data_IF_197703093693
#
_entry.id   IF_197703093693
#
_cell.length_a   1.000
_cell.length_b   1.000
_cell.length_c   1.000
_cell.angle_alpha   90.00
_cell.angle_beta   90.00
_cell.angle_gamma   90.00
#
_symmetry.space_group_name_H-M   'P 1'
#
loop_
_entity.id
_entity.type
_entity.pdbx_description
1 polymer ?
#
# COMPACT_ATOMS: atom_id res chain seq x y z
N UNK A 1 -36.78 1.75 -26.88
CA UNK A 1 -35.22 1.31 -26.79
C UNK A 1 -35.35 0.53 -25.49
N UNK A 2 -34.80 -0.59 -25.66
CA UNK A 2 -34.31 -1.52 -24.40
C UNK A 2 -32.87 -0.95 -23.81
N UNK A 3 -32.88 -0.41 -22.70
CA UNK A 3 -31.45 -0.15 -22.05
C UNK A 3 -31.03 -1.32 -21.21
N UNK A 4 -29.67 -2.04 -21.03
CA UNK A 4 -29.08 -3.25 -20.72
C UNK A 4 -27.72 -2.48 -20.15
N UNK A 5 -27.80 -2.93 -18.41
CA UNK A 5 -26.65 -2.82 -18.09
C UNK A 5 -25.56 -3.76 -16.94
N UNK A 6 -24.35 -3.73 -17.57
CA UNK A 6 -23.41 -4.67 -16.78
C UNK A 6 -22.82 -3.98 -15.58
N UNK A 7 -23.47 -5.07 -14.71
CA UNK A 7 -23.24 -4.33 -13.66
C UNK A 7 -22.22 -4.98 -12.50
N UNK A 8 -21.18 -4.35 -12.11
CA UNK A 8 -20.04 -5.09 -11.33
C UNK A 8 -20.64 -5.30 -9.83
N UNK A 9 -20.40 -6.21 -9.06
CA UNK A 9 -21.16 -6.35 -7.18
C UNK A 9 -19.82 -7.09 -6.59
N UNK A 10 -19.80 -6.41 -5.44
CA UNK A 10 -18.52 -6.68 -4.52
C UNK A 10 -18.75 -8.59 -3.81
N UNK A 11 -18.99 -9.10 -4.56
CA UNK A 11 -19.16 -10.84 -4.68
C UNK A 11 -17.60 -10.98 -5.64
N UNK A 12 -17.82 -12.12 -5.09
CA UNK A 12 -16.55 -13.11 -6.18
C UNK A 12 -16.93 -13.70 -6.79
N UNK A 13 -17.65 -13.09 -7.98
CA UNK A 13 -18.06 -13.69 -9.44
C UNK A 13 -16.90 -13.25 -10.59
N UNK A 14 -16.85 -14.12 -11.09
CA UNK A 14 -15.69 -14.11 -12.24
C UNK A 14 -16.27 -12.85 -13.64
N UNK A 15 -17.49 -12.81 -13.85
CA UNK A 15 -18.27 -11.87 -14.57
C UNK A 15 -18.81 -10.87 -13.87
N UNK A 16 -19.64 -10.49 -14.56
CA UNK A 16 -20.30 -8.78 -14.97
C UNK A 16 -21.75 -9.54 -14.81
N UNK A 17 -22.89 -8.98 -14.38
CA UNK A 17 -24.15 -9.76 -14.42
C UNK A 17 -25.01 -8.67 -14.93
N UNK A 18 -25.66 -8.83 -16.20
CA UNK A 18 -26.47 -7.94 -17.22
C UNK A 18 -28.17 -7.91 -16.57
N UNK A 19 -28.66 -6.27 -16.43
CA UNK A 19 -29.80 -6.13 -16.39
C UNK A 19 -30.37 -5.09 -16.62
N UNK A 20 -31.77 -5.36 -16.63
CA UNK A 20 -32.71 -4.36 -18.09
C UNK A 20 -32.68 -3.16 -16.87
N UNK A 21 -32.81 -2.03 -17.82
CA UNK A 21 -32.74 -0.58 -16.59
C UNK A 21 -34.41 -0.14 -17.53
N UNK A 22 -35.07 0.32 -16.46
CA UNK A 22 -36.41 0.74 -16.52
C UNK A 22 -36.20 2.19 -16.79
N UNK A 23 -37.30 2.27 -18.00
CA UNK A 23 -37.32 3.74 -18.40
C UNK A 23 -37.19 5.01 -17.41
N UNK A 24 -37.35 5.14 -16.25
CA UNK A 24 -37.63 5.70 -15.05
C UNK A 24 -36.34 5.85 -14.52
N UNK A 25 -35.20 4.66 -14.87
CA UNK A 25 -33.88 4.93 -14.38
C UNK A 25 -32.95 5.22 -15.58
N UNK A 26 -33.26 5.40 -16.97
CA UNK A 26 -32.67 5.46 -18.33
C UNK A 26 -31.74 6.56 -18.03
N UNK A 27 -31.94 7.91 -17.25
CA UNK A 27 -31.26 8.79 -17.62
C UNK A 27 -30.20 9.16 -16.58
N UNK A 28 -30.17 8.30 -15.37
CA UNK A 28 -29.42 8.32 -14.14
C UNK A 28 -28.72 7.00 -13.90
N UNK A 29 -29.04 5.63 -14.58
CA UNK A 29 -28.02 4.68 -14.87
C UNK A 29 -26.83 4.66 -16.27
N UNK A 30 -25.84 4.96 -15.54
CA UNK A 30 -24.43 5.33 -16.35
C UNK A 30 -23.03 4.99 -15.66
N UNK A 31 -22.16 4.23 -16.48
CA UNK A 31 -21.26 4.14 -15.70
C UNK A 31 -20.22 4.75 -14.64
N UNK A 32 -20.33 4.09 -13.68
CA UNK A 32 -19.47 4.29 -12.48
C UNK A 32 -20.84 5.03 -11.63
N UNK A 33 -21.82 4.70 -12.02
CA UNK A 33 -23.04 5.00 -11.17
C UNK A 33 -23.36 3.55 -10.14
N UNK A 34 -23.29 3.57 -9.07
CA UNK A 34 -23.77 2.85 -7.98
C UNK A 34 -25.66 2.58 -8.24
N UNK A 35 -26.00 1.46 -8.04
CA UNK A 35 -27.57 0.95 -8.32
C UNK A 35 -27.45 -0.30 -7.74
N UNK A 36 -28.96 -0.67 -7.00
CA UNK A 36 -29.49 -1.69 -6.26
C UNK A 36 -29.64 -2.61 -7.74
N UNK A 37 -29.54 -3.63 -7.30
CA UNK A 37 -30.51 -4.86 -8.05
C UNK A 37 -30.32 -6.36 -7.61
N UNK A 38 -31.14 -7.70 -7.47
CA UNK A 38 -31.34 -8.11 -7.16
C UNK A 38 -30.29 -9.88 -8.11
N UNK A 39 -29.54 -10.02 -7.00
CA UNK A 39 -28.43 -11.41 -7.41
C UNK A 39 -28.90 -12.46 -6.76
N UNK A 40 -29.57 -13.72 -7.08
CA UNK A 40 -29.98 -14.33 -6.78
C UNK A 40 -31.59 -13.82 -5.93
N UNK A 41 -31.81 -14.08 -4.72
CA UNK A 41 -33.23 -13.86 -3.50
C UNK A 41 -32.56 -12.60 -2.71
N UNK A 42 -31.55 -12.07 -2.93
CA UNK A 42 -31.01 -10.81 -2.19
C UNK A 42 -30.60 -9.56 -3.17
N UNK A 43 -31.33 -8.36 -3.10
CA UNK A 43 -30.62 -6.73 -3.64
C UNK A 43 -29.44 -6.88 -3.10
N UNK A 44 -28.41 -6.06 -3.60
CA UNK A 44 -27.30 -5.61 -3.66
C UNK A 44 -26.91 -4.47 -4.34
N UNK A 45 -26.01 -3.55 -4.04
CA UNK A 45 -25.59 -2.49 -4.65
C UNK A 45 -24.38 -3.01 -5.09
N UNK A 46 -24.23 -2.42 -6.59
CA UNK A 46 -23.47 -3.37 -7.95
C UNK A 46 -23.26 -1.15 -8.31
N UNK A 47 -21.73 -1.89 -9.03
CA UNK A 47 -21.95 -0.21 -9.95
C UNK A 47 -21.62 -0.62 -11.73
N UNK A 48 -22.81 0.03 -12.25
CA UNK A 48 -22.48 0.06 -13.53
C UNK A 48 -21.04 0.16 -14.28
N UNK A 49 -21.04 -0.62 -14.77
CA UNK A 49 -19.87 -0.69 -15.67
C UNK A 49 -19.75 -0.08 -17.15
N UNK A 50 -20.97 -1.27 -17.69
CA UNK A 50 -21.30 -0.96 -19.07
C UNK A 50 -22.81 -0.64 -19.51
N UNK A 51 -22.51 0.08 -20.82
CA UNK A 51 -24.79 0.43 -21.06
C UNK A 51 -24.80 -0.11 -22.10
N UNK A 52 -25.88 -0.61 -22.42
CA UNK A 52 -26.02 -1.57 -24.20
C UNK A 52 -27.54 -1.31 -24.62
N UNK A 53 -27.49 -0.67 -25.64
CA UNK A 53 -28.92 -0.34 -26.29
C UNK A 53 -29.69 -1.22 -26.97
N UNK A 54 -28.85 -1.93 -26.78
CA UNK A 54 -29.69 -3.81 -27.39
C UNK A 54 -29.02 -5.02 -26.67
N UNK A 55 -30.21 -5.56 -26.62
CA UNK A 55 -30.07 -7.15 -25.83
C UNK A 55 -29.04 -8.31 -26.03
N UNK A 56 -28.21 -8.33 -25.37
CA UNK A 56 -26.81 -8.69 -25.44
C UNK A 56 -27.07 -10.00 -25.77
N UNK A 57 -27.91 -11.06 -26.12
CA UNK A 57 -28.23 -12.14 -26.09
C UNK A 57 -29.89 -12.32 -26.86
N UNK A 58 -29.80 -12.35 -27.87
CA UNK A 58 -30.79 -12.55 -28.63
C UNK A 58 -31.64 -13.62 -28.25
N UNK A 59 -33.59 -13.57 -28.08
CA UNK A 59 -34.02 -14.75 -27.66
C UNK A 59 -34.37 -14.71 -25.89
N UNK A 60 -33.50 -13.93 -25.24
CA UNK A 60 -33.70 -14.29 -24.06
C UNK A 60 -34.88 -13.34 -23.06
N UNK A 61 -35.85 -12.57 -23.45
CA UNK A 61 -36.62 -11.73 -22.95
C UNK A 61 -36.85 -11.88 -21.73
N UNK A 62 -37.12 -13.24 -20.80
CA UNK A 62 -37.03 -13.75 -19.47
C UNK A 62 -35.81 -13.91 -18.65
N UNK A 63 -34.63 -13.68 -19.18
CA UNK A 63 -33.51 -14.08 -18.20
C UNK A 63 -32.73 -12.63 -17.57
N UNK A 64 -33.05 -11.49 -18.01
CA UNK A 64 -32.63 -10.73 -17.35
C UNK A 64 -33.57 -9.55 -16.04
N UNK A 65 -32.91 -9.60 -15.11
CA UNK A 65 -33.52 -9.27 -14.22
C UNK A 65 -33.80 -7.21 -13.85
N UNK A 66 -34.27 -7.03 -13.44
CA UNK A 66 -34.36 -5.46 -13.48
C UNK A 66 -33.27 -4.72 -12.48
N UNK A 67 -32.62 -3.58 -12.85
CA UNK A 67 -32.70 -2.66 -11.98
C UNK A 67 -33.43 -2.05 -10.80
N UNK A 68 -33.32 -2.38 -9.60
CA UNK A 68 -34.17 -1.96 -8.72
C UNK A 68 -34.37 -0.67 -7.79
N UNK A 69 -33.04 0.22 -8.01
CA UNK A 69 -32.67 1.38 -7.75
C UNK A 69 -31.42 2.04 -7.95
N UNK A 70 -31.82 3.19 -7.72
CA UNK A 70 -30.46 4.20 -8.11
C UNK A 70 -29.87 4.89 -6.81
N UNK A 71 -28.57 4.40 -6.27
CA UNK A 71 -28.32 5.11 -5.32
C UNK A 71 -27.33 6.76 -5.68
N UNK A 72 -28.45 7.56 -5.48
CA UNK A 72 -27.95 9.03 -5.45
C UNK A 72 -27.36 9.90 -4.85
N UNK A 73 -27.19 9.34 -3.31
CA UNK A 73 -26.50 9.64 -2.02
C UNK A 73 -24.96 9.29 -2.49
N UNK A 74 -24.87 8.19 -3.15
CA UNK A 74 -23.73 8.10 -3.29
C UNK A 74 -22.48 8.64 -4.25
N UNK A 75 -20.97 8.97 -3.89
CA UNK A 75 -20.59 8.95 -5.33
C UNK A 75 -20.14 8.32 -6.46
N UNK A 76 -20.20 9.14 -7.49
CA UNK A 76 -20.47 8.12 -8.91
C UNK A 76 -18.95 7.94 -8.59
N UNK A 77 -18.23 6.96 -9.23
CA UNK A 77 -16.86 6.55 -9.46
C UNK A 77 -16.17 6.42 -10.94
N UNK A 78 -15.51 7.41 -11.04
CA UNK A 78 -14.73 7.83 -12.08
C UNK A 78 -14.66 6.74 -13.41
N UNK A 79 -14.65 6.58 -14.21
CA UNK A 79 -14.28 5.42 -15.26
C UNK A 79 -12.98 5.07 -15.37
N UNK A 80 -11.48 6.04 -15.40
CA UNK A 80 -10.45 6.13 -14.71
C UNK A 80 -10.07 5.13 -13.83
N UNK A 81 -10.66 5.04 -12.63
CA UNK A 81 -10.91 4.05 -11.42
C UNK A 81 -11.74 2.74 -11.36
N UNK A 82 -11.96 2.88 -11.99
CA UNK A 82 -13.14 1.46 -12.62
C UNK A 82 -11.68 0.73 -13.30
N UNK A 83 -11.42 1.63 -14.71
CA UNK A 83 -10.15 1.06 -15.24
C UNK A 83 -9.06 0.36 -14.48
N UNK A 84 -8.79 0.94 -13.63
CA UNK A 84 -7.11 0.71 -12.54
C UNK A 84 -8.04 -0.84 -11.71
N UNK A 85 -9.60 -0.46 -11.31
CA UNK A 85 -9.77 -1.64 -11.06
C UNK A 85 -9.63 -2.80 -11.40
N UNK A 86 -10.25 -2.67 -12.84
CA UNK A 86 -10.32 -3.89 -13.96
C UNK A 86 -8.67 -4.47 -13.62
N UNK A 87 -7.84 -3.55 -14.05
CA UNK A 87 -6.25 -3.75 -13.91
C UNK A 87 -5.84 -4.57 -12.84
N UNK A 88 -5.87 -4.27 -12.18
CA UNK A 88 -6.03 -5.27 -10.89
C UNK A 88 -6.46 -6.17 -10.12
N UNK A 89 -7.62 -6.80 -11.17
CA UNK A 89 -8.06 -7.73 -10.83
C UNK A 89 -7.77 -9.01 -11.89
N UNK A 90 -7.63 -8.47 -12.93
CA UNK A 90 -6.33 -8.78 -14.59
C UNK A 90 -5.25 -9.42 -13.54
N UNK A 91 -4.02 -8.11 -13.20
CA UNK A 91 -2.98 -8.39 -13.03
C UNK A 91 -2.88 -9.86 -12.43
N UNK A 92 -3.91 -9.15 -10.84
CA UNK A 92 -3.26 -10.42 -9.25
C UNK A 92 -4.38 -11.45 -9.87
N UNK A 93 -5.06 -11.99 -10.90
CA UNK A 93 -5.77 -13.09 -10.84
C UNK A 93 -6.78 -13.39 -10.00
N UNK A 94 -7.72 -12.19 -10.49
CA UNK A 94 -8.87 -12.11 -9.24
C UNK A 94 -9.85 -12.21 -9.90
N UNK A 95 -11.42 -12.65 -9.10
CA UNK A 95 -12.54 -11.97 -9.89
C UNK A 95 -12.98 -10.78 -9.43
N UNK A 96 -13.05 -9.71 -10.38
CA UNK A 96 -13.68 -8.31 -10.35
C UNK A 96 -14.26 -7.79 -8.95
N UNK A 97 -15.41 -8.56 -9.13
CA UNK A 97 -16.18 -8.49 -7.75
C UNK A 97 -15.23 -8.42 -6.31
N UNK A 98 -14.40 -9.61 -6.47
CA UNK A 98 -13.28 -9.10 -4.95
C UNK A 98 -12.76 -7.84 -4.97
N UNK A 99 -11.99 -7.07 -6.37
CA UNK A 99 -11.99 -5.81 -6.01
C UNK A 99 -13.09 -4.64 -5.49
N UNK A 100 -13.44 -5.16 -6.19
CA UNK A 100 -14.98 -3.90 -5.73
C UNK A 100 -15.60 -4.06 -4.11
N UNK A 101 -15.58 -5.79 -3.82
CA UNK A 101 -15.76 -5.72 -2.63
C UNK A 101 -15.16 -5.02 -1.28
N UNK A 102 -13.57 -4.72 -1.84
CA UNK A 102 -12.85 -4.14 -0.85
C UNK A 102 -12.76 -2.61 -1.55
N UNK A 103 -12.82 -1.89 -2.27
CA UNK A 103 -12.90 -0.55 -2.88
C UNK A 103 -14.14 0.11 -2.43
N UNK A 104 -15.28 -0.57 -2.85
CA UNK A 104 -16.44 -0.27 -2.65
C UNK A 104 -17.08 0.78 -1.35
N UNK A 105 -16.45 -0.42 -0.32
CA UNK A 105 -16.40 0.11 0.97
C UNK A 105 -16.05 1.74 1.44
N UNK A 106 -15.12 2.08 0.98
CA UNK A 106 -14.50 3.26 0.94
C UNK A 106 -15.14 4.31 0.27
N UNK A 107 -16.07 3.99 -0.83
CA UNK A 107 -17.03 5.42 -1.85
C UNK A 107 -18.26 4.46 -0.84
N UNK A 108 -18.34 4.54 0.02
CA UNK A 108 -19.81 4.95 0.75
C UNK A 108 -19.99 5.45 2.17
N UNK A 109 -19.92 6.36 1.54
CA UNK A 109 -20.27 8.12 2.01
C UNK A 109 -21.41 8.35 1.04
N UNK A 110 -22.28 9.58 2.32
CA UNK A 110 -22.87 10.24 1.75
C UNK A 110 -22.18 11.50 0.88
N UNK A 111 -22.09 12.17 -0.21
CA UNK A 111 -22.38 13.46 -0.63
C UNK A 111 -22.87 14.36 0.26
N UNK A 112 -21.61 15.44 0.59
CA UNK A 112 -22.27 16.68 0.51
C UNK A 112 -22.13 17.54 -0.63
N UNK A 113 -22.73 18.27 -0.91
CA UNK A 113 -22.57 18.95 -2.22
C UNK A 113 -21.39 18.83 -3.10
N UNK A 114 -21.41 18.43 -4.60
CA UNK A 114 -20.27 18.22 -5.58
C UNK A 114 -19.79 19.43 -5.40
N UNK A 115 -18.50 19.47 -4.89
CA UNK A 115 -17.42 20.35 -5.49
C UNK A 115 -17.83 20.79 -7.15
N UNK A 116 -18.04 22.11 -7.71
CA UNK A 116 -18.29 22.23 -9.05
C UNK A 116 -17.12 23.55 -9.44
N UNK A 117 -16.50 22.74 -8.39
CA UNK A 117 -15.03 23.88 -8.59
C UNK A 117 -14.45 23.31 -10.43
N UNK A 118 -14.35 24.38 -11.49
CA UNK A 118 -13.74 24.02 -12.24
C UNK A 118 -12.61 24.63 -13.16
N UNK A 119 -12.34 24.50 -11.48
CA UNK A 119 -10.28 24.73 -11.59
C UNK A 119 -9.74 23.42 -11.78
N UNK A 120 -9.03 23.73 -13.45
CA UNK A 120 -8.29 22.49 -14.06
C UNK A 120 -6.93 22.77 -12.98
N UNK A 121 -7.18 21.52 -12.21
CA UNK A 121 -5.76 20.76 -11.30
C UNK A 121 -4.62 20.48 -12.67
N UNK A 122 -4.21 21.42 -13.06
CA UNK A 122 -3.08 21.02 -13.99
C UNK A 122 -1.84 19.82 -12.99
N UNK A 123 -1.92 18.84 -13.15
CA UNK A 123 -1.00 18.10 -12.81
C UNK A 123 0.37 18.25 -13.09
N UNK A 124 1.31 18.38 -12.53
CA UNK A 124 2.89 18.47 -13.00
C UNK A 124 3.44 17.58 -13.91
N UNK A 125 3.85 18.16 -15.20
CA UNK A 125 4.57 17.29 -16.00
C UNK A 125 5.24 15.66 -15.04
N UNK A 126 4.25 14.86 -15.58
CA UNK A 126 5.02 13.29 -15.12
C UNK A 126 6.08 12.84 -15.86
N UNK A 127 7.23 12.90 -15.12
CA UNK A 127 8.80 11.94 -15.45
C UNK A 127 8.56 10.51 -15.21
N UNK A 128 9.55 10.00 -15.55
CA UNK A 128 9.95 8.57 -14.86
C UNK A 128 9.78 8.24 -13.26
N UNK A 129 8.97 7.20 -13.02
CA UNK A 129 9.12 7.12 -11.51
C UNK A 129 10.64 7.17 -10.98
N UNK A 130 10.40 8.39 -9.73
CA UNK A 130 11.40 8.73 -9.27
C UNK A 130 11.84 7.49 -7.84
N UNK A 131 13.19 7.40 -7.80
CA UNK A 131 13.85 6.77 -6.09
C UNK A 131 14.77 7.11 -5.55
N UNK A 132 14.53 7.37 -4.43
CA UNK A 132 15.04 8.24 -2.86
C UNK A 132 15.59 7.40 -2.48
N UNK A 133 16.86 7.70 -2.12
CA UNK A 133 17.56 7.10 -1.57
C UNK A 133 18.21 7.53 -0.33
N UNK A 134 18.47 7.08 1.29
CA UNK A 134 18.93 7.91 2.07
C UNK A 134 17.87 8.11 3.33
N UNK A 135 18.47 7.83 4.61
CA UNK A 135 18.27 7.93 6.04
C UNK A 135 17.10 9.44 6.00
N UNK A 136 17.43 10.74 5.41
CA UNK A 136 16.99 12.12 5.33
C UNK A 136 16.02 12.19 4.10
N UNK A 137 15.70 10.82 3.18
CA UNK A 137 14.82 11.24 2.21
C UNK A 137 13.40 11.79 2.63
N UNK A 138 13.04 11.69 4.10
CA UNK A 138 11.80 12.39 4.47
C UNK A 138 11.63 13.77 4.00
N UNK A 139 12.96 14.76 4.32
CA UNK A 139 12.83 15.98 3.96
C UNK A 139 12.70 16.18 2.60
N UNK A 140 13.06 15.27 1.47
CA UNK A 140 12.46 15.10 0.04
C UNK A 140 11.05 14.91 0.17
N UNK A 141 10.72 14.47 0.40
CA UNK A 141 9.28 14.22 0.77
C UNK A 141 8.57 15.63 0.76
N UNK A 142 9.09 15.98 2.17
CA UNK A 142 8.01 17.31 2.46
C UNK A 142 8.10 18.10 1.44
N UNK A 143 9.16 18.45 0.90
CA UNK A 143 9.28 19.64 -0.40
C UNK A 143 8.04 19.06 -1.70
N UNK A 144 8.23 17.99 -1.91
CA UNK A 144 7.33 17.60 -2.99
C UNK A 144 5.82 17.44 -3.01
N UNK A 145 5.30 17.10 -1.00
CA UNK A 145 4.65 17.14 -0.60
C UNK A 145 3.59 18.48 -0.64
N UNK A 146 4.62 19.41 0.05
CA UNK A 146 3.99 20.71 -0.34
C UNK A 146 3.96 21.37 -1.24
N UNK A 147 4.62 21.11 -2.47
CA UNK A 147 4.41 22.07 -4.00
C UNK A 147 2.63 21.32 -4.47
N UNK A 148 2.65 19.60 -4.08
CA UNK A 148 1.43 19.61 -4.44
C UNK A 148 0.24 19.94 -4.03
N UNK A 149 0.53 20.35 -2.40
CA UNK A 149 -0.79 20.93 -1.49
C UNK A 149 -0.97 22.26 -2.01
N UNK A 150 0.28 23.00 -2.25
CA UNK A 150 -0.01 24.30 -2.67
C UNK A 150 -0.59 24.64 -4.17
N UNK A 151 -0.65 23.68 -4.99
CA UNK A 151 -0.81 23.46 -6.22
C UNK A 151 -2.47 23.18 -6.30
N UNK A 152 -2.54 22.88 -4.63
CA UNK A 152 -4.26 22.45 -5.08
C UNK A 152 -4.51 20.85 -5.21
N UNK A 153 -3.48 20.20 -5.38
CA UNK A 153 -3.50 18.70 -5.44
C UNK A 153 -3.78 17.84 -4.12
N UNK A 154 -3.66 16.70 -4.21
CA UNK A 154 -3.65 14.96 -3.21
C UNK A 154 -2.38 14.83 -2.86
N UNK A 155 -2.06 13.92 -2.26
CA UNK A 155 -0.89 13.36 -2.10
C UNK A 155 -1.55 12.04 -1.16
N UNK A 156 -0.85 10.74 -1.72
CA UNK A 156 -1.02 9.27 -1.33
C UNK A 156 0.31 8.97 -0.61
N UNK A 157 0.35 8.02 0.56
CA UNK A 157 2.16 8.43 0.86
C UNK A 157 1.83 7.19 1.45
N UNK A 158 2.08 6.16 0.79
CA UNK A 158 2.18 4.53 1.27
C UNK A 158 3.24 3.41 1.85
N UNK A 159 2.79 3.44 3.21
CA UNK A 159 3.57 2.95 4.17
C UNK A 159 3.47 1.09 4.03
N UNK A 160 4.75 0.51 5.11
CA UNK A 160 4.32 -1.09 4.70
C UNK A 160 3.08 -1.90 5.58
N UNK A 161 3.53 -1.16 6.58
CA UNK A 161 2.50 -1.13 8.24
C UNK A 161 2.10 -0.23 8.41
N UNK A 162 1.33 -0.35 9.51
CA UNK A 162 0.48 0.78 10.86
C UNK A 162 1.74 1.24 11.40
N UNK A 163 2.60 1.02 12.13
CA UNK A 163 3.67 1.62 12.87
C UNK A 163 4.39 2.28 11.96
N UNK A 164 4.52 2.23 10.84
CA UNK A 164 5.38 3.31 9.74
C UNK A 164 4.44 4.14 9.81
N UNK A 165 2.59 4.07 8.96
CA UNK A 165 2.10 4.59 8.61
C UNK A 165 1.97 5.62 9.56
N UNK A 166 1.89 4.76 11.02
CA UNK A 166 1.91 6.50 12.64
C UNK A 166 2.88 7.20 12.49
N UNK A 167 4.14 6.73 12.50
CA UNK A 167 5.66 7.09 12.28
C UNK A 167 5.69 8.29 10.85
N UNK A 168 5.60 8.22 9.48
CA UNK A 168 5.26 9.04 8.84
C UNK A 168 4.37 9.95 9.28
N UNK A 169 3.04 10.10 9.50
CA UNK A 169 2.50 10.72 9.94
C UNK A 169 2.38 11.63 11.24
N UNK A 170 3.29 11.23 11.98
CA UNK A 170 3.62 12.42 13.59
C UNK A 170 4.73 12.93 12.70
N UNK A 171 5.76 12.27 11.86
CA UNK A 171 6.94 13.56 11.29
C UNK A 171 6.31 14.45 10.40
N UNK A 172 5.33 14.53 9.74
CA UNK A 172 4.52 15.10 8.55
C UNK A 172 3.33 16.19 9.40
N UNK A 173 3.37 16.17 10.47
CA UNK A 173 2.04 16.64 11.31
C UNK A 173 1.78 17.91 11.69
N UNK A 174 3.68 18.35 12.18
CA UNK A 174 3.48 19.65 12.63
C UNK A 174 3.63 20.78 10.86
N UNK A 175 3.91 19.73 10.25
CA UNK A 175 3.85 21.09 8.47
C UNK A 175 2.90 21.23 8.29
N UNK A 176 1.56 20.22 8.14
CA UNK A 176 0.66 19.82 7.50
C UNK A 176 -0.55 20.00 7.91
N UNK A 177 -0.79 19.48 9.29
CA UNK A 177 -1.74 19.80 10.23
C UNK A 177 -3.21 19.09 9.98
N UNK A 178 -4.37 19.99 9.34
CA UNK A 178 -5.23 19.16 9.09
C UNK A 178 -5.11 18.66 7.62
N UNK A 179 -4.80 19.35 7.04
CA UNK A 179 -4.59 18.76 5.40
C UNK A 179 -4.03 17.28 5.47
N UNK A 180 -3.33 17.23 6.70
CA UNK A 180 -3.07 15.29 6.87
C UNK A 180 -4.04 14.30 7.82
N UNK A 181 -3.98 13.26 6.76
CA UNK A 181 -4.48 12.10 7.76
C UNK A 181 -3.75 11.05 7.71
N UNK A 182 -4.21 10.35 8.85
CA UNK A 182 -3.53 8.47 8.76
C UNK A 182 -4.88 7.81 8.61
N UNK A 183 -4.81 7.32 7.52
CA UNK A 183 -5.58 5.92 7.19
C UNK A 183 -5.37 4.38 7.23
N UNK A 184 -5.79 3.77 8.58
CA UNK A 184 -5.73 2.65 8.39
C UNK A 184 -7.22 2.02 9.34
N UNK A 185 -7.43 0.59 9.68
CA UNK A 185 -8.53 0.27 10.49
C UNK A 185 -8.95 0.58 11.43
N UNK A 186 -7.55 1.06 12.49
CA UNK A 186 -7.21 1.06 14.07
C UNK A 186 -7.77 3.20 14.01
N UNK A 187 -7.95 3.81 13.27
CA UNK A 187 -8.30 5.11 13.50
C UNK A 187 -9.60 5.12 13.06
N UNK A 188 -10.09 5.99 13.85
CA UNK A 188 -11.57 6.61 14.15
C UNK A 188 -12.30 6.77 12.82
N UNK A 189 -13.43 5.60 12.77
CA UNK A 189 -14.58 6.07 12.09
C UNK A 189 -14.59 7.39 11.21
N UNK A 190 -14.72 8.38 11.82
CA UNK A 190 -14.70 9.96 11.64
C UNK A 190 -13.93 10.13 11.41
N UNK A 191 -12.44 10.14 11.17
CA UNK A 191 -11.61 10.20 10.99
C UNK A 191 -11.16 9.78 9.17
N UNK A 192 -11.88 8.45 9.36
CA UNK A 192 -11.50 7.91 7.95
C UNK A 192 -12.34 8.27 6.84
N UNK A 193 -13.96 8.21 7.47
CA UNK A 193 -15.00 9.23 6.82
C UNK A 193 -14.61 11.14 6.25
N UNK A 194 -14.08 11.86 7.22
CA UNK A 194 -13.51 12.91 6.77
C UNK A 194 -12.30 12.81 5.30
N UNK A 195 -11.63 11.67 5.49
CA UNK A 195 -10.49 11.87 4.38
C UNK A 195 -11.22 11.46 3.17
N UNK A 196 -11.91 10.73 3.03
CA UNK A 196 -12.72 10.28 2.16
C UNK A 196 -13.28 11.18 1.64
N UNK A 197 -14.82 12.32 2.42
CA UNK A 197 -15.16 13.46 1.41
C UNK A 197 -14.24 14.54 1.47
N UNK A 198 -12.62 15.01 2.07
CA UNK A 198 -11.77 15.57 1.52
C UNK A 198 -11.20 15.63 -0.06
N UNK A 199 -11.26 14.08 0.49
CA UNK A 199 -10.13 13.51 -1.20
C UNK A 199 -11.47 13.58 -2.24
N UNK A 200 -12.80 13.05 -2.13
CA UNK A 200 -13.74 13.26 -3.28
C UNK A 200 -14.48 15.03 -3.57
N UNK A 201 -14.12 15.63 -2.57
CA UNK A 201 -14.24 17.24 -2.99
C UNK A 201 -12.86 17.40 -3.51
N UNK A 202 -12.17 17.45 -3.86
CA UNK A 202 -10.99 17.33 -4.79
C UNK A 202 -10.14 18.51 -3.50
N UNK A 203 -10.39 18.63 -2.26
CA UNK A 203 -9.68 19.21 -1.22
C UNK A 203 -8.03 19.05 -0.94
N UNK A 204 -7.36 19.95 -1.18
CA UNK A 204 -5.86 19.35 -1.04
C UNK A 204 -5.45 18.96 0.35
N UNK A 205 -4.93 17.63 0.33
CA UNK A 205 -4.59 16.58 1.21
C UNK A 205 -3.50 15.56 0.94
N UNK A 206 -3.12 15.31 2.33
CA UNK A 206 -2.53 13.49 2.34
C UNK A 206 -2.89 12.81 2.92
N UNK A 207 -3.03 11.73 2.22
CA UNK A 207 -2.92 10.66 3.27
C UNK A 207 -1.55 9.91 3.59
N UNK A 208 -1.57 9.40 4.53
CA UNK A 208 -0.68 8.17 4.48
C UNK A 208 -1.14 6.86 5.06
N UNK A 209 -0.99 6.05 4.56
CA UNK A 209 -1.97 4.70 4.34
C UNK A 209 -1.76 3.64 4.17
N UNK A 210 -1.94 2.27 4.03
CA UNK A 210 -1.11 0.80 4.17
C UNK A 210 -2.09 0.60 2.32
N UNK A 211 -1.96 -0.23 2.03
CA UNK A 211 -2.58 -1.01 0.33
C UNK A 211 -3.58 -0.64 0.15
N UNK A 212 -4.46 -0.45 1.29
CA UNK A 212 -6.35 -0.12 1.20
C UNK A 212 -6.58 1.36 0.62
N UNK A 213 -5.65 2.32 1.15
CA UNK A 213 -5.29 3.61 0.46
C UNK A 213 -5.56 3.36 -1.07
N UNK A 214 -5.13 2.92 -1.91
CA UNK A 214 -4.86 2.69 -3.37
C UNK A 214 -6.40 2.73 -3.69
N UNK A 215 -7.27 2.79 -2.97
CA UNK A 215 -9.05 2.36 -3.71
C UNK A 215 -9.74 3.75 -2.65
N UNK A 216 -9.10 5.03 -2.30
CA UNK A 216 -9.86 5.93 -1.95
C UNK A 216 -10.42 7.13 -3.27
N UNK A 217 -10.89 7.69 -2.47
CA UNK A 217 -11.95 8.25 -4.02
C UNK A 217 -11.01 10.08 -4.30
N UNK A 218 -9.89 9.51 -4.51
CA UNK A 218 -8.98 10.84 -4.86
C UNK A 218 -9.71 11.38 -6.27
N UNK A 219 -9.72 12.68 -6.55
CA UNK A 219 -10.17 13.45 -7.35
C UNK A 219 -9.14 14.46 -8.47
N UNK A 220 -8.05 15.25 -7.61
CA UNK A 220 -6.73 15.46 -7.81
C UNK A 220 -5.38 15.03 -7.30
N UNK A 221 -5.60 13.38 -7.27
CA UNK A 221 -4.28 12.83 -6.77
C UNK A 221 -2.66 13.55 -7.83
N UNK A 222 -2.23 14.07 -7.37
CA UNK A 222 -0.84 14.71 -8.20
C UNK A 222 0.42 13.93 -7.58
N UNK A 223 0.80 12.78 -6.47
CA UNK A 223 1.60 12.21 -6.07
C UNK A 223 1.67 10.95 -5.38
N UNK A 224 2.08 10.48 -5.42
CA UNK A 224 2.07 8.81 -5.13
C UNK A 224 3.45 8.60 -4.27
N UNK A 225 4.14 8.37 -3.48
CA UNK A 225 4.76 8.32 -2.44
C UNK A 225 4.99 6.58 -1.73
N UNK A 226 5.76 5.96 -2.26
CA UNK A 226 6.13 4.77 -1.53
C UNK A 226 7.14 4.66 -0.39
N UNK A 227 7.03 4.56 0.87
CA UNK A 227 8.45 4.66 1.15
C UNK A 227 8.88 3.36 1.96
N UNK A 228 10.09 2.63 2.11
CA UNK A 228 10.45 1.02 2.20
C UNK A 228 9.78 0.83 1.67
N UNK A 229 10.25 0.85 0.00
CA UNK A 229 9.58 0.08 -1.35
C UNK A 229 9.67 -1.05 -1.08
N UNK A 230 11.38 -1.52 -0.48
CA UNK A 230 11.36 -3.17 -0.56
C UNK A 230 10.93 -4.01 0.38
N UNK A 231 10.43 -3.61 1.33
CA UNK A 231 9.53 -3.95 2.67
C UNK A 231 8.19 -5.02 2.25
N UNK A 232 8.99 -6.14 2.82
CA UNK A 232 7.88 -7.35 2.30
C UNK A 232 6.15 -7.05 3.53
N UNK A 233 6.16 -5.98 3.68
CA UNK A 233 4.71 -5.61 3.96
C UNK A 233 3.66 -5.13 2.97
N UNK A 234 4.48 -4.23 2.03
CA UNK A 234 4.19 -4.09 0.82
C UNK A 234 3.43 -4.89 -0.19
N UNK A 235 3.63 -6.50 0.16
CA UNK A 235 3.10 -7.45 -0.41
C UNK A 235 1.67 -8.05 0.77
N UNK A 236 0.61 -8.08 0.32
CA UNK A 236 -0.57 -8.43 0.66
C UNK A 236 -0.77 -9.80 0.70
N UNK A 237 -0.47 -10.67 1.69
CA UNK A 237 -0.43 -12.16 1.52
C UNK A 237 -1.91 -13.00 2.15
N UNK A 238 -2.56 -12.22 3.10
CA UNK A 238 -4.21 -12.64 3.50
C UNK A 238 -5.25 -13.07 2.42
N UNK A 239 -5.39 -12.50 1.71
CA UNK A 239 -6.81 -12.56 0.87
C UNK A 239 -6.64 -11.47 -0.49
N UNK A 240 -7.06 -12.19 -1.10
CA UNK A 240 -7.29 -11.69 -2.84
C UNK A 240 -8.04 -10.53 -2.33
N UNK A 241 -7.43 -8.97 -3.52
CA UNK A 241 -6.27 -9.66 -4.54
C UNK A 241 -4.88 -9.50 -3.56
N UNK A 242 -4.35 -10.37 -4.27
CA UNK A 242 -2.79 -10.59 -3.26
C UNK A 242 -1.86 -9.21 -3.78
N UNK A 243 -2.63 -7.87 -3.86
CA UNK A 243 -1.73 -6.81 -4.52
C UNK A 243 0.06 -6.57 -3.17
N UNK A 244 0.74 -6.46 -4.08
CA UNK A 244 2.06 -5.25 -3.85
C UNK A 244 1.56 -4.14 -3.73
N UNK A 245 1.41 -2.96 -3.09
CA UNK A 245 1.64 -1.70 -2.62
C UNK A 245 1.88 -1.15 -3.50
N UNK A 246 3.69 -1.24 -3.81
CA UNK A 246 4.42 -0.47 -4.90
C UNK A 246 4.37 -0.82 -6.48
N UNK A 247 3.82 -1.84 -6.87
CA UNK A 247 3.72 -2.33 -8.39
C UNK A 247 2.62 -1.69 -8.42
N UNK A 248 1.72 -1.44 -7.84
CA UNK A 248 -0.03 -1.41 -7.79
C UNK A 248 0.34 0.43 -7.71
N UNK A 249 0.70 0.87 -7.15
CA UNK A 249 1.13 2.89 -6.86
C UNK A 249 1.76 3.15 -8.47
N UNK A 250 2.71 2.32 -9.37
CA UNK A 250 3.69 1.99 -10.36
C UNK A 250 2.75 2.50 -11.42
N UNK A 251 1.63 1.50 -11.22
CA UNK A 251 0.43 1.50 -12.43
C UNK A 251 -0.49 2.55 -12.47
N UNK A 252 -1.02 2.55 -10.82
CA UNK A 252 -1.91 3.95 -10.87
C UNK A 252 -1.41 4.97 -10.89
N UNK A 253 -0.06 4.96 -10.73
CA UNK A 253 0.79 6.60 -11.65
C UNK A 253 0.84 6.52 -12.85
N UNK A 254 0.78 5.50 -13.81
CA UNK A 254 0.53 5.67 -14.78
C UNK A 254 -0.66 6.17 -15.65
N UNK A 255 -1.40 4.79 -15.43
CA UNK A 255 -3.15 5.57 -15.73
C UNK A 255 -3.48 6.52 -15.15
N UNK A 256 -3.34 7.18 -13.86
CA UNK A 256 -3.52 8.72 -13.66
C UNK A 256 -3.17 9.72 -14.07
N UNK A 257 -1.74 9.59 -14.64
CA UNK A 257 -0.83 10.61 -15.14
C UNK A 257 -0.04 11.13 -13.82
N UNK A 258 0.00 10.30 -12.79
CA UNK A 258 0.61 10.95 -11.66
C UNK A 258 2.14 10.53 -11.15
N UNK A 259 2.69 11.26 -10.59
CA UNK A 259 4.43 11.02 -10.61
C UNK A 259 4.31 9.81 -9.62
N UNK A 260 5.25 9.07 -9.38
CA UNK A 260 5.23 8.12 -8.32
C UNK A 260 6.95 8.44 -7.98
N UNK A 261 6.64 8.58 -6.54
CA UNK A 261 8.25 8.61 -5.55
C UNK A 261 8.53 7.34 -5.13
N UNK A 262 9.38 6.27 -4.99
CA UNK A 262 9.84 5.40 -3.95
C UNK A 262 10.75 5.76 -3.28
N UNK A 263 11.01 5.49 -1.93
CA UNK A 263 11.74 5.64 -1.14
C UNK A 263 12.35 4.20 0.07
N UNK A 264 13.94 4.77 -0.25
CA UNK A 264 14.04 3.58 0.68
C UNK A 264 15.51 3.68 1.07
N UNK A 265 16.54 3.39 1.99
CA UNK A 265 17.58 3.20 1.99
C UNK A 265 18.21 2.39 1.43
N UNK A 266 17.69 1.06 0.86
CA UNK A 266 18.65 0.32 -0.36
C UNK A 266 17.31 -0.08 -1.14
N UNK A 267 17.31 -0.01 -2.54
CA UNK A 267 16.43 -0.63 -2.99
C UNK A 267 15.93 -2.08 -3.00
N UNK A 268 15.09 -2.07 -3.75
CA UNK A 268 14.38 -3.27 -4.12
C UNK A 268 14.69 -4.18 -5.23
N UNK A 269 15.12 -5.11 -5.71
CA UNK A 269 16.05 -6.04 -6.93
C UNK A 269 15.30 -5.37 -8.30
N UNK A 270 13.91 -5.17 -7.96
CA UNK A 270 13.36 -4.73 -9.11
C UNK A 270 13.60 -2.80 -9.28
N UNK A 271 13.82 -2.46 -8.31
CA UNK A 271 13.84 -0.66 -8.08
C UNK A 271 15.32 -0.71 -9.34
N UNK A 272 16.15 -1.80 -8.21
CA UNK A 272 17.40 -1.07 -8.73
C UNK A 272 17.35 -1.84 -10.38
N UNK A 273 16.97 -2.93 -10.59
CA UNK A 273 17.20 -3.20 -12.14
C UNK A 273 16.77 -2.15 -13.32
N UNK A 274 15.52 -1.67 -12.48
CA UNK A 274 14.60 -0.72 -13.67
C UNK A 274 15.44 0.94 -13.32
N UNK A 275 16.12 1.00 -12.49
CA UNK A 275 17.28 2.20 -12.18
C UNK A 275 18.42 1.85 -13.49
N UNK A 276 19.05 0.74 -13.58
CA UNK A 276 20.43 -0.07 -14.37
C UNK A 276 19.66 0.60 -15.91
N UNK A 277 18.32 0.04 -15.97
CA UNK A 277 17.46 0.00 -17.22
C UNK A 277 16.78 1.57 -17.83
N UNK A 278 17.43 2.67 -16.68
CA UNK A 278 16.56 4.18 -17.09
C UNK A 278 15.77 4.05 -17.04
N UNK A 279 14.84 3.24 -16.63
CA UNK A 279 13.15 3.43 -16.62
C UNK A 279 12.75 3.87 -15.25
N UNK A 280 13.55 4.21 -14.17
CA UNK A 280 13.39 4.98 -13.42
C UNK A 280 14.95 5.87 -13.25
N UNK A 281 14.31 6.98 -12.57
CA UNK A 281 15.50 8.04 -11.95
C UNK A 281 15.84 8.11 -10.74
N UNK A 282 17.17 7.79 -10.19
CA UNK A 282 17.31 8.19 -9.07
C UNK A 282 18.02 9.67 -8.56
N UNK A 283 17.28 9.52 -7.29
CA UNK A 283 17.81 11.19 -6.48
C UNK A 283 18.63 10.65 -5.41
N UNK A 284 20.18 10.94 -5.22
CA UNK A 284 20.76 10.24 -4.78
C UNK A 284 20.56 11.50 -3.14
N UNK A 285 20.95 11.13 -2.01
CA UNK A 285 21.10 12.32 -0.81
C UNK A 285 22.75 12.83 -0.94
N UNK A 286 23.19 13.59 -1.52
CA UNK A 286 24.26 14.48 -1.38
C UNK A 286 24.97 14.03 -0.21
N UNK A 287 24.51 13.38 0.66
CA UNK A 287 25.62 12.83 1.71
C UNK A 287 26.34 11.66 2.10
N UNK A 288 26.95 11.67 1.59
CA UNK A 288 28.03 10.10 1.76
C UNK A 288 28.83 10.76 3.27
N UNK A 289 28.04 11.09 3.83
CA UNK A 289 28.80 11.50 5.31
C UNK A 289 28.90 9.93 6.09
N UNK A 290 29.78 9.29 6.16
CA UNK A 290 30.63 8.45 6.86
C UNK A 290 29.55 7.65 7.17
N UNK A 291 28.48 6.39 6.57
CA UNK A 291 27.90 4.76 6.93
C UNK A 291 29.39 4.38 7.25
N UNK A 292 29.53 4.15 8.90
CA UNK A 292 30.84 3.24 8.95
C UNK A 292 30.28 2.09 8.83
N UNK A 293 31.29 1.85 7.33
CA UNK A 293 31.45 0.90 6.81
C UNK A 293 31.74 -0.66 7.89
N UNK A 294 30.86 -1.14 8.40
CA UNK A 294 31.21 -2.68 9.46
C UNK A 294 30.91 -3.23 8.07
N UNK A 295 32.71 -3.98 8.21
CA UNK A 295 32.60 -5.55 7.29
C UNK A 295 31.72 -6.03 7.65
N UNK A 296 31.30 -6.40 6.34
CA UNK A 296 30.08 -7.41 5.86
C UNK A 296 30.96 -8.77 5.40
N UNK A 297 30.25 -9.50 6.63
CA UNK A 297 30.93 -10.95 6.64
C UNK A 297 29.94 -11.81 6.18
N UNK A 298 29.62 -12.47 4.90
CA UNK A 298 29.08 -13.24 4.76
C UNK A 298 29.26 -15.07 4.88
N UNK A 299 28.39 -15.80 5.60
CA UNK A 299 28.39 -16.97 5.89
C UNK A 299 27.60 -17.95 4.97
N UNK A 300 28.01 -19.09 4.23
CA UNK A 300 27.94 -20.18 3.72
C UNK A 300 26.98 -20.86 5.02
N UNK A 301 25.98 -21.09 4.93
CA UNK A 301 25.13 -21.66 5.93
C UNK A 301 24.86 -23.38 5.54
N UNK A 302 24.93 -23.35 4.27
CA UNK A 302 24.54 -24.50 3.68
C UNK A 302 25.96 -25.71 3.92
N UNK A 303 26.72 -24.58 3.66
CA UNK A 303 28.54 -25.36 3.42
C UNK A 303 28.43 -25.60 5.16
N UNK A 304 28.38 -24.54 5.87
CA UNK A 304 28.86 -25.14 7.38
C UNK A 304 28.20 -25.76 8.35
N UNK A 305 26.26 -26.12 7.58
CA UNK A 305 26.13 -27.60 7.91
C UNK A 305 26.46 -28.78 7.24
N UNK A 306 26.64 -29.10 6.20
CA UNK A 306 27.38 -30.25 5.52
C UNK A 306 29.03 -30.39 6.18
N UNK A 307 29.14 -28.77 7.15
CA UNK A 307 30.99 -29.76 7.42
C UNK A 307 30.69 -29.18 8.84
N UNK A 308 29.72 -30.02 9.38
CA UNK A 308 28.87 -29.95 10.92
C UNK A 308 29.67 -28.75 11.84
N UNK A 309 29.89 -27.13 11.18
CA UNK A 309 29.99 -25.89 11.67
C UNK A 309 28.94 -25.31 12.42
N UNK A 310 28.06 -25.87 12.38
CA UNK A 310 26.08 -25.42 13.04
C UNK A 310 26.68 -25.79 14.55
N UNK A 311 25.88 -24.66 15.40
CA UNK A 311 25.28 -24.80 16.82
C UNK A 311 24.47 -23.75 16.93
N UNK A 312 23.14 -25.55 16.82
CA UNK A 312 21.58 -24.54 16.46
C UNK A 312 21.75 -24.11 14.72
N UNK A 313 21.05 -22.82 15.18
CA UNK A 313 20.67 -21.96 13.61
C UNK A 313 22.02 -21.06 13.73
N UNK A 314 23.05 -21.35 14.45
CA UNK A 314 24.33 -20.24 14.06
C UNK A 314 25.46 -21.00 13.46
N UNK A 315 26.47 -20.24 12.52
CA UNK A 315 27.78 -21.11 12.22
C UNK A 315 28.68 -20.82 13.25
N UNK A 316 29.36 -21.55 13.90
CA UNK A 316 30.58 -21.88 14.84
C UNK A 316 31.62 -20.24 14.48
N UNK A 317 31.40 -20.06 13.95
CA UNK A 317 32.58 -18.76 13.53
C UNK A 317 31.62 -17.82 13.66
N UNK A 318 30.49 -17.22 13.26
CA UNK A 318 29.35 -16.54 13.53
C UNK A 318 29.42 -16.24 15.03
N UNK A 319 29.39 -17.44 15.98
CA UNK A 319 29.04 -17.60 17.51
C UNK A 319 30.50 -17.17 18.11
N UNK A 320 31.82 -17.32 17.36
CA UNK A 320 32.66 -16.90 17.97
C UNK A 320 33.03 -15.22 17.68
N UNK A 321 32.80 -14.77 16.82
CA UNK A 321 32.30 -13.51 16.57
C UNK A 321 31.65 -12.68 17.56
N UNK A 322 30.49 -13.34 17.46
CA UNK A 322 29.42 -12.61 18.73
C UNK A 322 30.12 -12.95 20.07
N UNK A 323 30.89 -13.32 20.39
CA UNK A 323 31.42 -14.01 21.47
C UNK A 323 32.57 -12.66 22.19
N UNK A 324 33.74 -12.69 21.15
CA UNK A 324 34.56 -11.96 20.56
C UNK A 324 33.76 -10.15 21.62
N UNK A 325 32.82 -9.70 20.45
CA UNK A 325 31.98 -8.80 21.20
C UNK A 325 31.23 -8.76 21.94
N UNK A 326 31.07 -9.47 22.61
CA UNK A 326 30.71 -9.47 24.23
C UNK A 326 31.48 -9.58 25.05
N UNK A 327 32.60 -10.30 25.31
CA UNK A 327 33.73 -10.16 25.55
C UNK A 327 33.97 -8.68 25.78
N UNK A 328 34.45 -8.11 24.65
CA UNK A 328 34.74 -6.75 24.41
C UNK A 328 33.98 -5.81 25.25
N UNK A 329 32.68 -6.29 25.89
CA UNK A 329 31.69 -5.14 26.63
C UNK A 329 30.59 -4.47 25.72
N UNK A 330 30.49 -4.87 24.25
CA UNK A 330 29.84 -5.06 23.26
C UNK A 330 28.51 -5.22 23.01
N UNK A 331 27.22 -4.84 23.16
CA UNK A 331 26.23 -5.26 22.18
C UNK A 331 26.52 -6.21 21.19
N UNK A 332 26.07 -7.77 20.87
CA UNK A 332 25.25 -8.32 20.09
C UNK A 332 23.72 -8.25 19.52
N UNK A 333 23.34 -7.65 18.27
CA UNK A 333 22.00 -8.20 17.86
C UNK A 333 21.82 -9.71 17.08
N UNK A 334 21.07 -10.25 17.26
CA UNK A 334 20.71 -11.14 16.47
C UNK A 334 19.46 -11.40 15.66
N UNK A 335 19.04 -10.72 14.45
CA UNK A 335 17.81 -10.85 13.76
C UNK A 335 17.48 -11.80 12.65
N UNK A 336 16.24 -12.48 13.37
CA UNK A 336 15.62 -13.32 12.24
C UNK A 336 14.12 -13.42 11.64
N UNK A 337 13.84 -13.76 10.20
CA UNK A 337 13.13 -13.21 9.91
C UNK A 337 11.80 -14.69 10.11
N UNK A 338 12.06 -15.21 10.51
CA UNK A 338 10.69 -16.41 11.01
C UNK A 338 10.56 -16.24 12.67
N UNK A 339 9.16 -15.93 12.86
CA UNK A 339 8.36 -15.44 14.00
C UNK A 339 7.99 -17.10 14.79
N UNK A 340 7.92 -18.20 13.74
CA UNK A 340 8.00 -19.51 14.56
C UNK A 340 8.42 -20.12 15.36
N UNK A 341 9.92 -19.57 15.48
CA UNK A 341 10.77 -20.00 16.09
C UNK A 341 11.20 -19.25 17.81
N UNK A 342 10.24 -18.38 17.87
CA UNK A 342 10.15 -17.49 18.88
C UNK A 342 9.18 -18.10 20.42
N UNK A 343 7.98 -18.74 19.82
CA UNK A 343 7.30 -19.45 20.50
C UNK A 343 7.62 -20.41 21.68
N UNK A 344 9.03 -21.22 21.45
CA UNK A 344 9.38 -22.47 22.66
C UNK A 344 10.77 -21.76 23.27
N UNK A 345 10.66 -20.16 23.27
CA UNK A 345 11.83 -19.65 24.16
C UNK A 345 11.28 -19.99 25.87
N UNK A 346 11.92 -20.29 26.41
CA UNK A 346 11.80 -20.58 27.87
C UNK A 346 12.05 -19.55 28.77
N UNK A 347 10.39 -18.59 29.07
CA UNK A 347 10.21 -17.48 29.54
C UNK A 347 11.14 -17.10 30.75
N UNK A 348 12.34 -17.45 31.21
CA UNK A 348 13.09 -16.90 31.85
C UNK A 348 15.00 -16.68 31.40
N UNK A 349 14.59 -17.07 30.28
CA UNK A 349 16.43 -16.66 29.76
C UNK A 349 16.67 -15.38 29.53
N UNK A 350 16.26 -13.86 29.80
CA UNK A 350 16.71 -13.11 30.37
C UNK A 350 16.94 -12.33 28.58
N UNK A 351 16.19 -12.72 27.53
CA UNK A 351 16.45 -12.38 26.00
C UNK A 351 15.08 -11.38 25.83
N UNK A 352 15.62 -10.32 25.56
CA UNK A 352 14.55 -9.29 25.03
C UNK A 352 13.80 -9.49 23.73
N UNK A 353 12.97 -9.81 23.28
CA UNK A 353 12.32 -10.02 21.84
C UNK A 353 12.25 -8.59 21.83
N UNK A 354 12.18 -7.86 20.87
CA UNK A 354 12.29 -6.15 20.37
C UNK A 354 11.27 -6.97 18.93
N UNK A 355 10.22 -7.09 18.44
CA UNK A 355 9.12 -6.87 17.24
C UNK A 355 10.13 -5.98 16.42
N UNK A 356 9.81 -6.70 15.28
CA UNK A 356 10.42 -6.08 14.16
C UNK A 356 10.12 -4.68 13.75
N UNK A 357 9.18 -3.82 13.93
CA UNK A 357 8.50 -2.27 14.00
C UNK A 357 9.50 -1.43 14.81
N UNK A 358 9.79 -1.67 16.16
CA UNK A 358 10.95 -1.36 17.43
C UNK A 358 12.89 -1.51 16.46
N UNK A 359 12.68 -2.28 15.68
CA UNK A 359 14.37 -2.36 15.16
C UNK A 359 14.65 -1.05 14.76
N UNK A 360 13.69 -0.92 13.21
CA UNK A 360 13.89 0.40 12.53
C UNK A 360 14.34 1.84 13.39
N UNK A 361 13.49 1.73 14.36
CA UNK A 361 13.85 3.18 15.33
C UNK A 361 14.62 2.91 15.66
N UNK A 362 15.64 1.37 16.79
CA UNK A 362 16.71 1.57 17.24
C UNK A 362 17.79 1.80 16.29
N UNK A 363 17.61 1.22 15.57
CA UNK A 363 19.15 1.20 14.44
C UNK A 363 19.29 2.73 13.43
N UNK A 364 17.94 3.42 13.84
CA UNK A 364 18.37 5.23 13.61
C UNK A 364 18.96 5.50 14.59
N UNK A 365 19.33 5.63 15.39
CA UNK A 365 19.57 6.36 17.00
C UNK A 365 20.94 5.69 17.46
N UNK A 366 21.42 4.55 16.90
CA UNK A 366 22.51 3.99 17.69
C UNK A 366 23.61 3.79 16.56
N UNK A 367 24.73 4.38 16.05
CA UNK A 367 25.19 4.82 15.30
C UNK A 367 26.99 3.47 15.72
N UNK A 368 27.18 2.52 15.38
CA UNK A 368 28.12 1.27 15.68
C UNK A 368 27.74 -0.06 16.13
N UNK A 369 26.51 -0.39 15.58
CA UNK A 369 26.02 -2.10 15.77
C UNK A 369 26.16 -2.63 14.84
N UNK A 370 27.02 -4.09 15.01
CA UNK A 370 26.65 -4.69 13.79
C UNK A 370 25.38 -5.59 14.06
N UNK A 371 24.90 -5.71 12.65
CA UNK A 371 23.67 -6.51 12.40
C UNK A 371 23.67 -7.84 11.41
N UNK A 372 23.84 -8.70 12.32
CA UNK A 372 23.50 -10.43 12.17
C UNK A 372 21.79 -10.38 11.67
N UNK A 373 21.26 -10.67 10.32
CA UNK A 373 19.88 -10.87 9.98
C UNK A 373 20.65 -12.57 9.63
N UNK A 374 19.55 -12.73 10.99
CA UNK A 374 18.86 -14.24 11.23
C UNK A 374 18.29 -14.22 12.71
N UNK A 375 17.80 -13.91 13.51
CA UNK A 375 16.93 -13.72 14.90
C UNK A 375 16.87 -12.48 15.50
N UNK A 376 15.54 -12.35 16.10
CA UNK A 376 15.58 -11.37 17.05
C UNK A 376 15.93 -11.35 18.29
N UNK A 377 17.56 -11.69 18.95
CA UNK A 377 17.71 -12.34 19.97
C UNK A 377 18.80 -11.70 20.73
N UNK A 378 18.46 -10.84 21.65
CA UNK A 378 20.08 -10.05 22.43
C UNK A 378 20.53 -11.18 23.27
N UNK A 379 21.59 -11.82 22.52
CA UNK A 379 22.18 -12.36 23.55
C UNK A 379 23.18 -11.71 25.01
N UNK A 380 23.50 -12.48 26.19
CA UNK A 380 23.91 -12.09 27.49
C UNK A 380 25.16 -13.22 27.47
N UNK A 381 25.76 -12.54 28.26
CA UNK A 381 27.17 -13.69 28.94
C UNK A 381 26.24 -15.01 28.91
N UNK A 382 25.30 -15.22 29.26
CA UNK A 382 24.84 -16.20 30.09
C UNK A 382 24.62 -17.21 28.93
N UNK A 383 24.13 -16.70 27.73
CA UNK A 383 24.26 -18.19 27.01
C UNK A 383 25.08 -18.34 26.06
N UNK A 384 26.20 -18.21 26.43
CA UNK A 384 27.57 -18.73 25.88
C UNK A 384 28.40 -19.67 26.63
N UNK A 385 27.28 -20.02 28.03
CA UNK A 385 28.35 -20.92 28.94
C UNK A 385 27.78 -22.54 28.72
N UNK A 386 27.57 -22.66 27.67
CA UNK A 386 26.63 -24.13 27.22
C UNK A 386 27.88 -24.89 26.41
#
# INVERSE_FOLDING_TARGET
>A
MEIYADILFPLALENLLTYKVPGEFAREVFPGRQVQAPVGQKSYTGIVWHIHENEPLPDSDDLYKEVTGVEKSLPVIPEQTLQFWEWIARYYMCPPGTVAKKALNLWKFKRRNVFSGTETFLLPEVGKPLYISGPQRIDLYRNRLQNIIEAGGQCLVLEPDRAACESIYEKLSPLFGQALFCFHSKRPMKEQSRAQKELYAGNPCIVCGMHHALFLPFTRLGLILVDVEEHPGHKKQDAAPHLHSRDTALMMGQMFGVQVVLGSIIPSLETFYNLKKNKFQHLAEVQEKNFLRAPLIITDTVKSLISNAMKGVLDIKTLRMAREVIDNGKEVLLVESDPDYLEDAPGDSGIKVCRPYRLHHFLEEKTGMICFLHTEKLLSRKHFRA
#
